data_IF_851828534815
#
_entry.id   IF_851828534815
#
_cell.length_a   1.000
_cell.length_b   1.000
_cell.length_c   1.000
_cell.angle_alpha   90.00
_cell.angle_beta   90.00
_cell.angle_gamma   90.00
#
_symmetry.space_group_name_H-M   'P 1'
#
loop_
_entity.id
_entity.type
_entity.pdbx_description
1 polymer ?
#
# COMPACT_ATOMS: atom_id res chain seq x y z
N UNK A 1 -48.87 -8.45 -20.11
CA UNK A 1 -48.03 -8.81 -19.27
C UNK A 1 -47.96 -9.26 -18.11
N UNK A 2 -47.66 -10.26 -17.82
CA UNK A 2 -48.14 -10.94 -16.35
C UNK A 2 -47.60 -10.60 -15.22
N UNK A 3 -48.27 -10.25 -13.85
CA UNK A 3 -47.83 -9.63 -12.68
C UNK A 3 -46.28 -10.09 -12.51
N UNK A 4 -45.88 -11.36 -12.73
CA UNK A 4 -44.38 -11.52 -12.34
C UNK A 4 -44.01 -11.05 -13.61
N UNK A 5 -43.75 -10.80 -14.82
CA UNK A 5 -43.01 -10.01 -15.69
C UNK A 5 -43.05 -8.54 -14.80
N UNK A 6 -43.93 -7.84 -14.62
CA UNK A 6 -43.74 -6.50 -13.76
C UNK A 6 -42.93 -6.45 -12.73
N UNK A 7 -43.08 -7.44 -11.97
CA UNK A 7 -42.21 -7.34 -10.80
C UNK A 7 -41.19 -7.60 -10.74
N UNK A 8 -40.39 -8.29 -11.78
CA UNK A 8 -39.23 -9.09 -11.86
C UNK A 8 -38.91 -7.66 -13.02
N UNK A 9 -39.45 -7.18 -13.94
CA UNK A 9 -39.00 -5.44 -14.61
C UNK A 9 -38.77 -4.94 -13.66
N UNK A 10 -39.88 -4.89 -12.51
CA UNK A 10 -39.24 -3.26 -11.66
C UNK A 10 -38.47 -3.81 -10.97
N UNK A 11 -37.91 -4.65 -10.47
CA UNK A 11 -37.06 -5.39 -9.62
C UNK A 11 -35.33 -5.48 -9.95
N UNK A 12 -35.44 -6.19 -11.65
CA UNK A 12 -33.89 -6.53 -12.13
C UNK A 12 -34.20 -5.49 -12.96
N UNK A 13 -34.70 -6.05 -13.85
CA UNK A 13 -35.07 -4.59 -15.19
C UNK A 13 -34.54 -3.28 -15.17
N UNK A 14 -35.74 -2.59 -14.49
CA UNK A 14 -35.29 -0.91 -14.18
C UNK A 14 -33.63 -0.93 -13.56
N UNK A 15 -33.37 -1.34 -12.53
CA UNK A 15 -31.73 -1.53 -12.25
C UNK A 15 -31.28 -1.74 -12.88
N UNK A 16 -31.04 -2.90 -14.03
CA UNK A 16 -29.72 -3.38 -14.68
C UNK A 16 -30.03 -2.31 -15.79
N UNK A 17 -31.37 -1.34 -16.59
CA UNK A 17 -31.19 -0.17 -17.57
C UNK A 17 -30.87 1.05 -17.32
N UNK A 18 -31.28 0.99 -15.91
CA UNK A 18 -30.40 2.49 -14.94
C UNK A 18 -28.89 1.78 -15.00
N UNK A 19 -28.56 1.30 -14.63
CA UNK A 19 -26.71 0.37 -15.18
C UNK A 19 -26.38 0.70 -16.28
N UNK A 20 -26.68 -0.07 -17.09
CA UNK A 20 -26.41 0.30 -18.04
C UNK A 20 -26.43 1.56 -18.79
N UNK A 21 -27.78 2.51 -18.81
CA UNK A 21 -27.27 4.28 -19.36
C UNK A 21 -26.64 4.55 -18.22
N UNK A 22 -26.05 4.42 -16.84
CA UNK A 22 -25.60 4.99 -16.26
C UNK A 22 -24.05 4.11 -16.84
N UNK A 23 -23.38 3.30 -16.87
CA UNK A 23 -22.36 2.83 -17.41
C UNK A 23 -21.93 3.71 -19.07
N UNK A 24 -22.62 3.63 -19.43
CA UNK A 24 -22.98 4.21 -20.74
C UNK A 24 -22.90 5.48 -20.91
N UNK A 25 -23.46 6.19 -20.15
CA UNK A 25 -23.28 7.98 -19.71
C UNK A 25 -21.67 7.69 -18.96
N UNK A 26 -20.96 7.02 -18.18
CA UNK A 26 -19.48 7.16 -17.67
C UNK A 26 -19.10 6.89 -18.88
N UNK A 27 -18.80 6.09 -19.69
CA UNK A 27 -18.12 5.54 -20.65
C UNK A 27 -17.92 6.83 -21.76
N UNK A 28 -18.77 7.07 -22.04
CA UNK A 28 -18.84 8.36 -23.14
C UNK A 28 -18.27 9.65 -22.47
N UNK A 29 -18.68 9.63 -20.95
CA UNK A 29 -17.97 10.97 -20.31
C UNK A 29 -16.32 10.64 -20.63
N UNK A 30 -16.38 9.52 -20.29
CA UNK A 30 -14.87 9.00 -20.15
C UNK A 30 -13.98 9.14 -21.38
N UNK A 31 -14.28 8.48 -22.04
CA UNK A 31 -14.00 8.35 -23.67
C UNK A 31 -13.26 9.33 -24.29
N UNK A 32 -14.80 10.71 -24.79
CA UNK A 32 -14.55 12.39 -24.63
C UNK A 32 -13.66 12.81 -24.27
N UNK A 33 -13.28 12.41 -23.15
CA UNK A 33 -12.50 13.44 -21.71
C UNK A 33 -13.64 14.89 -21.56
N UNK A 34 -14.91 14.39 -20.75
CA UNK A 34 -15.89 15.29 -20.84
C UNK A 34 -15.31 16.30 -19.40
N UNK A 35 -14.85 14.49 -18.66
CA UNK A 35 -13.98 15.22 -17.21
C UNK A 35 -12.77 15.73 -17.38
N UNK A 36 -12.84 16.71 -18.37
CA UNK A 36 -11.05 17.74 -18.05
C UNK A 36 -11.04 18.19 -17.18
N UNK A 37 -9.10 18.23 -16.60
CA UNK A 37 -9.67 19.09 -15.34
C UNK A 37 -10.14 20.58 -15.48
N UNK A 38 -10.40 21.50 -16.61
CA UNK A 38 -11.46 22.51 -16.48
C UNK A 38 -12.58 22.24 -15.60
N UNK A 39 -13.06 21.41 -15.98
CA UNK A 39 -15.11 20.62 -15.28
C UNK A 39 -14.94 20.15 -13.99
N UNK A 40 -13.68 19.40 -13.67
CA UNK A 40 -13.40 18.81 -12.67
C UNK A 40 -13.34 20.02 -11.60
N UNK A 41 -12.35 21.28 -12.11
CA UNK A 41 -12.35 21.99 -11.45
C UNK A 41 -13.35 23.05 -10.90
N UNK A 42 -14.35 23.56 -12.13
CA UNK A 42 -16.19 23.55 -11.97
C UNK A 42 -16.81 23.12 -11.27
N UNK A 43 -16.64 21.96 -11.39
CA UNK A 43 -17.62 20.68 -10.20
C UNK A 43 -16.78 21.18 -8.98
N UNK A 44 -15.50 21.53 -8.35
CA UNK A 44 -15.28 21.30 -7.24
C UNK A 44 -15.42 22.67 -6.38
N UNK A 45 -15.23 23.67 -7.64
CA UNK A 45 -15.54 25.12 -7.00
C UNK A 45 -17.33 25.43 -6.03
N UNK A 46 -17.98 24.38 -7.86
CA UNK A 46 -19.79 24.16 -7.03
C UNK A 46 -19.77 24.07 -5.74
N UNK A 47 -19.49 22.63 -5.56
CA UNK A 47 -19.38 21.78 -4.53
C UNK A 47 -18.84 22.67 -3.26
N UNK A 48 -18.21 23.52 -3.29
CA UNK A 48 -17.34 24.26 -2.28
C UNK A 48 -18.13 25.38 -2.03
N UNK A 49 -18.44 25.85 -2.87
CA UNK A 49 -19.50 27.22 -2.64
C UNK A 49 -20.83 26.53 -2.16
N UNK A 50 -21.45 25.67 -2.77
CA UNK A 50 -23.08 24.81 -1.70
C UNK A 50 -22.36 24.49 -0.42
N UNK A 51 -21.64 23.94 -0.19
CA UNK A 51 -20.58 23.62 1.16
C UNK A 51 -20.65 25.07 2.10
N UNK A 52 -20.64 26.22 1.45
CA UNK A 52 -20.44 27.21 2.14
C UNK A 52 -22.02 28.00 2.50
N UNK A 53 -22.81 27.79 1.32
CA UNK A 53 -24.12 28.29 1.35
C UNK A 53 -24.55 27.67 2.51
N UNK A 54 -24.21 26.25 2.36
CA UNK A 54 -25.14 25.13 3.63
C UNK A 54 -24.53 25.22 4.48
N UNK A 55 -23.06 25.75 5.00
CA UNK A 55 -22.86 25.85 6.44
C UNK A 55 -23.49 27.05 6.87
N UNK A 56 -23.94 28.21 6.61
CA UNK A 56 -24.77 29.31 6.61
C UNK A 56 -26.01 29.33 7.28
N UNK A 57 -26.55 27.88 6.83
CA UNK A 57 -27.74 27.62 7.15
C UNK A 57 -27.86 26.68 8.59
N UNK A 58 -27.10 26.21 8.46
CA UNK A 58 -26.70 25.31 9.68
C UNK A 58 -26.62 25.96 11.34
N UNK A 59 -26.58 25.79 12.09
CA UNK A 59 -26.63 26.33 13.78
C UNK A 59 -25.18 26.42 13.84
N UNK A 60 -24.66 27.51 14.58
CA UNK A 60 -23.19 27.77 14.72
C UNK A 60 -22.52 26.72 15.18
N UNK A 61 -23.02 26.00 16.33
CA UNK A 61 -22.27 24.99 16.98
C UNK A 61 -22.44 23.71 16.11
N UNK A 62 -23.10 23.23 15.32
CA UNK A 62 -23.09 22.40 14.06
C UNK A 62 -21.42 22.73 13.26
N UNK A 63 -21.79 24.10 12.92
CA UNK A 63 -20.69 24.36 11.48
C UNK A 63 -19.26 24.56 12.40
N UNK A 64 -19.05 24.89 14.13
CA UNK A 64 -18.11 25.12 14.70
C UNK A 64 -17.62 23.50 14.87
N UNK A 65 -18.16 22.67 14.92
CA UNK A 65 -17.79 21.61 15.50
C UNK A 65 -17.77 20.25 14.03
N UNK A 66 -18.29 20.52 12.85
CA UNK A 66 -18.21 19.62 11.78
C UNK A 66 -18.40 20.16 10.26
N UNK A 67 -18.01 21.52 10.54
CA UNK A 67 -18.58 23.01 9.45
C UNK A 67 -16.07 22.96 9.04
N UNK A 68 -15.91 23.76 7.90
CA UNK A 68 -14.98 24.57 7.78
C UNK A 68 -15.02 25.71 8.33
N UNK A 69 -14.03 26.77 8.48
CA UNK A 69 -13.83 27.86 8.61
C UNK A 69 -14.18 28.72 7.58
N UNK A 70 -14.73 29.76 7.72
CA UNK A 70 -15.50 30.59 6.35
C UNK A 70 -14.59 31.28 5.33
N UNK A 71 -13.57 31.76 6.29
CA UNK A 71 -12.31 32.53 5.73
C UNK A 71 -11.24 31.49 5.09
N UNK A 72 -11.26 30.50 5.37
CA UNK A 72 -10.65 28.68 4.51
C UNK A 72 -11.20 28.77 3.47
N UNK A 73 -12.55 28.70 2.95
CA UNK A 73 -13.56 27.84 3.09
C UNK A 73 -13.55 29.09 1.16
N UNK A 74 -13.40 30.21 1.70
CA UNK A 74 -13.68 30.97 0.75
C UNK A 74 -12.01 31.44 0.00
N UNK A 75 -11.01 31.09 0.68
CA UNK A 75 -9.60 31.36 0.24
C UNK A 75 -9.46 29.83 -0.69
N UNK A 76 -9.81 28.48 -0.55
CA UNK A 76 -10.22 27.67 -1.59
C UNK A 76 -10.63 27.87 -2.68
N UNK A 77 -11.73 28.19 -2.71
CA UNK A 77 -13.25 28.52 -3.66
C UNK A 77 -12.27 30.24 -4.72
N UNK A 78 -11.30 30.77 -3.94
CA UNK A 78 -10.84 31.71 -4.87
C UNK A 78 -9.75 31.30 -5.72
N UNK A 79 -8.86 30.37 -4.94
CA UNK A 79 -7.88 30.03 -5.21
C UNK A 79 -7.73 28.82 -6.21
N UNK A 80 -9.05 27.96 -6.53
CA UNK A 80 -9.97 27.48 -7.05
C UNK A 80 -9.73 27.96 -8.54
N UNK A 81 -11.40 29.26 -8.43
CA UNK A 81 -11.47 30.06 -9.64
C UNK A 81 -9.82 30.76 -10.43
N UNK A 82 -9.45 31.24 -9.47
CA UNK A 82 -8.25 31.34 -10.46
C UNK A 82 -7.03 30.58 -11.45
N UNK A 83 -7.58 29.33 -11.06
CA UNK A 83 -6.73 28.23 -11.63
C UNK A 83 -4.94 28.33 -11.10
N UNK A 84 -5.08 27.52 -10.19
CA UNK A 84 -3.82 27.28 -9.90
C UNK A 84 -2.53 26.34 -10.27
N UNK A 85 -1.39 27.11 -10.19
CA UNK A 85 -0.66 25.65 -10.26
C UNK A 85 -0.50 24.72 -9.26
N UNK A 86 0.06 23.45 -9.38
CA UNK A 86 -0.01 22.52 -7.99
C UNK A 86 1.14 22.84 -7.37
N UNK A 87 1.97 23.49 -7.07
CA UNK A 87 2.29 24.50 -6.64
C UNK A 87 2.08 24.96 -5.39
N UNK A 88 0.90 25.95 -5.86
CA UNK A 88 -0.04 26.95 -5.31
C UNK A 88 -1.09 26.15 -4.71
N UNK A 89 -1.31 24.96 -4.59
CA UNK A 89 -2.44 24.14 -3.60
C UNK A 89 -1.35 23.20 -2.70
N UNK A 90 -0.46 23.47 -2.29
CA UNK A 90 0.82 23.18 -1.15
C UNK A 90 0.32 23.72 -0.24
N UNK A 91 -0.87 24.73 0.13
CA UNK A 91 -1.58 24.79 1.42
C UNK A 91 -1.93 23.88 1.63
N UNK A 92 -2.46 22.82 1.14
CA UNK A 92 -2.81 21.22 1.65
C UNK A 92 -2.20 20.79 2.29
N UNK A 93 -2.39 20.25 3.77
CA UNK A 93 -1.29 20.28 4.27
C UNK A 93 -1.72 18.42 3.92
N UNK A 94 -0.86 17.87 3.32
CA UNK A 94 -0.68 16.73 3.01
C UNK A 94 -0.77 15.48 3.95
N UNK A 95 -1.35 13.98 3.90
CA UNK A 95 -1.22 13.28 4.86
C UNK A 95 0.12 12.48 5.61
N UNK A 96 1.38 12.79 4.97
CA UNK A 96 2.58 13.25 5.22
C UNK A 96 2.91 14.19 6.35
N UNK A 97 2.56 15.29 5.76
CA UNK A 97 2.48 16.81 7.33
C UNK A 97 2.09 16.06 8.21
N UNK A 98 0.47 15.81 7.90
CA UNK A 98 -0.50 15.61 9.52
C UNK A 98 -0.09 14.60 9.93
N UNK A 99 0.74 13.13 9.58
CA UNK A 99 1.28 12.04 10.25
C UNK A 99 2.62 12.41 10.58
N UNK A 100 3.25 13.41 10.19
CA UNK A 100 4.61 13.59 11.07
C UNK A 100 4.73 14.51 12.20
N UNK A 101 3.66 15.16 12.25
CA UNK A 101 3.31 16.14 13.51
C UNK A 101 2.65 15.18 14.66
N UNK A 102 2.32 13.73 14.60
CA UNK A 102 1.48 13.22 15.42
C UNK A 102 2.66 12.19 15.49
N UNK A 103 2.15 11.73 17.21
CA UNK A 103 3.41 10.95 17.74
C UNK A 103 2.97 9.24 16.74
N UNK A 104 3.60 8.37 17.20
CA UNK A 104 3.39 7.15 16.47
C UNK A 104 2.26 6.53 17.32
N UNK A 105 1.38 6.88 18.21
CA UNK A 105 0.46 6.15 19.00
C UNK A 105 -0.62 6.62 18.81
N UNK A 106 -0.74 8.28 17.76
CA UNK A 106 -1.22 9.04 17.84
C UNK A 106 -2.15 8.36 16.25
N UNK A 107 -0.73 8.32 15.08
CA UNK A 107 -0.92 8.13 14.16
C UNK A 107 -1.88 6.77 13.94
N UNK A 108 -1.22 5.56 15.08
CA UNK A 108 -2.47 4.25 14.59
C UNK A 108 -3.42 4.51 15.03
N UNK A 109 -4.03 5.36 16.10
CA UNK A 109 -5.24 5.56 16.52
C UNK A 109 -6.16 6.35 15.20
N UNK A 110 -5.54 7.10 14.67
CA UNK A 110 -6.11 7.81 13.44
C UNK A 110 -6.10 7.06 12.58
N UNK A 111 -5.44 5.87 12.05
CA UNK A 111 -5.19 5.03 11.12
C UNK A 111 -6.51 4.02 11.28
N UNK A 112 -6.37 3.55 13.12
CA UNK A 112 -7.90 2.37 13.03
C UNK A 112 -9.32 3.21 12.94
N UNK A 113 -9.18 4.66 12.88
CA UNK A 113 -10.60 4.68 12.64
C UNK A 113 -11.06 4.90 11.49
N UNK A 114 -10.22 5.18 10.63
CA UNK A 114 -10.15 4.95 9.08
C UNK A 114 -9.94 4.02 8.59
N UNK A 115 -9.37 2.55 9.01
CA UNK A 115 -10.38 1.65 8.59
C UNK A 115 -10.87 0.97 8.91
N UNK A 116 -11.06 1.04 10.02
CA UNK A 116 -12.56 0.46 10.27
C UNK A 116 -13.69 1.07 9.47
N UNK A 117 -14.10 2.25 9.11
CA UNK A 117 -14.71 2.68 8.48
C UNK A 117 -15.04 2.62 6.77
N UNK A 118 -16.13 2.43 6.11
CA UNK A 118 -16.08 2.73 4.88
C UNK A 118 -15.94 3.60 3.78
N UNK A 119 -14.95 3.99 3.82
CA UNK A 119 -14.19 5.62 3.41
C UNK A 119 -14.27 5.27 1.77
N UNK A 120 -14.09 5.87 1.14
CA UNK A 120 -13.56 5.60 -0.40
C UNK A 120 -12.34 5.09 -0.35
N UNK A 121 -11.93 4.00 -1.53
CA UNK A 121 -10.93 3.52 -1.32
C UNK A 121 -9.49 5.00 -1.94
N UNK A 122 -9.34 5.60 -2.68
CA UNK A 122 -8.87 6.88 -3.11
C UNK A 122 -8.14 7.04 -1.57
N UNK A 123 -8.72 7.49 -0.52
CA UNK A 123 -8.58 8.13 0.18
C UNK A 123 -7.95 7.51 1.18
N UNK A 124 -8.47 6.16 1.66
CA UNK A 124 -7.92 5.75 2.27
C UNK A 124 -6.45 4.81 2.02
N UNK A 125 -6.40 4.47 0.32
CA UNK A 125 -5.52 4.32 -0.33
C UNK A 125 -3.66 5.13 0.18
N UNK A 126 -4.21 6.35 -0.02
CA UNK A 126 -3.55 7.48 -0.22
C UNK A 126 -3.00 7.60 1.16
N UNK A 127 -4.11 7.77 2.60
CA UNK A 127 -3.40 7.53 3.96
C UNK A 127 -2.73 6.80 4.03
N UNK A 128 -2.61 5.62 4.07
CA UNK A 128 -2.24 4.74 4.57
C UNK A 128 -0.33 4.60 3.35
N UNK A 129 -0.40 4.80 2.41
CA UNK A 129 0.59 5.32 1.37
C UNK A 129 1.84 5.61 2.15
N UNK A 130 0.77 7.74 2.20
CA UNK A 130 1.60 8.50 3.40
C UNK A 130 2.11 7.49 5.00
N UNK A 131 1.52 6.56 5.66
CA UNK A 131 1.65 6.70 6.35
C UNK A 131 2.85 5.48 6.52
N UNK A 132 2.89 4.67 5.08
CA UNK A 132 3.85 3.42 4.41
C UNK A 132 5.35 4.11 4.28
N UNK A 133 5.16 5.25 3.69
CA UNK A 133 6.34 6.10 3.29
C UNK A 133 6.93 6.99 4.11
N UNK A 134 6.20 7.58 5.72
CA UNK A 134 7.27 7.77 6.88
C UNK A 134 7.33 6.89 7.42
N UNK A 135 7.56 5.25 7.45
CA UNK A 135 7.81 4.37 7.93
C UNK A 135 8.79 3.58 7.00
N UNK A 136 8.94 4.10 5.85
CA UNK A 136 9.36 3.42 5.06
C UNK A 136 11.08 2.64 5.28
N UNK A 137 11.99 3.40 6.19
CA UNK A 137 13.20 2.82 6.90
C UNK A 137 12.94 1.23 7.70
N UNK A 138 12.10 1.62 8.10
CA UNK A 138 11.54 0.03 8.51
C UNK A 138 11.63 -1.15 7.99
N UNK A 139 11.81 -1.24 6.51
CA UNK A 139 11.40 -2.58 5.45
C UNK A 139 12.13 -1.81 4.43
N UNK A 140 12.93 -0.87 3.83
CA UNK A 140 13.65 -0.63 2.37
C UNK A 140 15.01 -0.36 3.24
N UNK A 141 16.26 -0.27 2.78
CA UNK A 141 17.45 -0.16 3.16
C UNK A 141 17.98 1.50 2.35
N UNK A 142 18.41 2.48 3.53
CA UNK A 142 18.69 4.01 2.42
C UNK A 142 20.01 3.37 1.68
N UNK A 143 19.57 3.80 0.27
CA UNK A 143 20.58 3.47 -0.42
C UNK A 143 21.78 4.72 -0.42
N UNK A 144 23.14 4.70 -0.02
CA UNK A 144 23.91 6.02 -0.16
C UNK A 144 23.60 6.55 -1.06
N UNK A 145 23.08 7.70 -1.27
CA UNK A 145 22.71 8.73 -2.20
C UNK A 145 24.62 9.17 -2.75
N UNK A 146 24.97 9.05 -3.96
CA UNK A 146 26.21 9.83 -4.40
C UNK A 146 25.52 10.75 -4.45
N UNK A 147 26.21 11.81 -3.24
CA UNK A 147 25.63 13.31 -3.77
C UNK A 147 26.71 13.45 -4.76
N UNK A 148 25.82 14.21 -5.93
CA UNK A 148 26.18 14.99 -7.16
C UNK A 148 25.77 16.21 -6.33
N UNK A 149 27.09 16.82 -6.03
CA UNK A 149 27.78 18.34 -5.68
C UNK A 149 27.46 18.86 -7.18
N UNK A 150 26.58 19.66 -7.58
CA UNK A 150 26.63 20.45 -8.69
C UNK A 150 26.50 21.76 -7.94
N UNK A 151 27.22 22.71 -8.03
CA UNK A 151 27.00 24.36 -7.62
C UNK A 151 27.08 24.40 -6.37
N UNK A 152 28.26 25.41 -6.10
CA UNK A 152 28.66 26.99 -5.67
C UNK A 152 27.22 27.74 -5.31
N UNK A 153 27.37 28.35 -3.83
CA UNK A 153 28.05 29.11 -3.46
C UNK A 153 27.94 29.47 -2.23
N UNK A 154 28.89 30.50 -1.62
CA UNK A 154 29.07 30.60 0.13
C UNK A 154 27.64 31.07 0.51
N UNK A 155 27.51 30.90 2.20
CA UNK A 155 27.63 31.61 3.33
C UNK A 155 27.06 31.05 4.60
N UNK A 156 28.43 30.38 5.27
CA UNK A 156 27.90 30.14 6.97
C UNK A 156 27.17 29.79 7.62
N UNK A 157 27.50 28.28 8.29
CA UNK A 157 27.38 27.84 9.46
C UNK A 157 26.34 28.09 10.46
N UNK A 158 25.92 27.40 10.97
CA UNK A 158 25.39 26.66 12.08
C UNK A 158 25.06 25.49 12.66
N UNK A 159 26.63 24.39 12.84
CA UNK A 159 26.67 23.34 14.04
C UNK A 159 25.66 22.65 13.82
N UNK A 160 25.52 21.50 12.77
CA UNK A 160 25.16 20.46 12.96
C UNK A 160 25.68 19.21 12.67
N UNK A 161 26.00 18.25 14.30
CA UNK A 161 27.35 17.65 14.52
C UNK A 161 26.42 16.30 13.61
N UNK A 162 27.33 16.33 12.32
CA UNK A 162 27.16 14.90 11.94
C UNK A 162 27.75 13.22 12.44
N UNK A 163 26.87 13.12 13.31
CA UNK A 163 27.35 12.00 13.73
C UNK A 163 26.84 10.96 12.77
N UNK A 164 28.23 10.02 12.77
CA UNK A 164 28.23 8.99 11.41
C UNK A 164 27.39 7.92 11.93
N UNK A 165 25.79 8.15 10.37
CA UNK A 165 25.08 7.39 10.55
C UNK A 165 25.63 5.84 10.31
N UNK A 166 25.84 4.74 11.28
CA UNK A 166 25.88 3.73 10.93
C UNK A 166 24.96 3.15 9.81
N UNK A 167 24.80 2.75 8.76
CA UNK A 167 23.40 1.87 7.88
C UNK A 167 22.68 1.71 8.79
N UNK A 168 21.33 1.97 8.86
CA UNK A 168 20.38 1.52 10.02
C UNK A 168 19.96 0.24 9.46
N UNK A 169 20.48 -0.38 10.69
CA UNK A 169 20.05 -2.24 10.35
C UNK A 169 18.96 -2.32 10.46
N UNK A 170 18.28 -3.14 9.07
CA UNK A 170 16.94 -3.38 9.44
C UNK A 170 16.35 -4.59 9.96
N UNK A 171 15.92 -4.28 11.80
CA UNK A 171 15.87 -5.66 12.53
C UNK A 171 14.37 -5.37 13.13
N UNK A 172 14.20 -6.71 12.98
CA UNK A 172 12.87 -6.57 14.27
C UNK A 172 12.55 -6.04 15.55
N UNK A 173 11.72 -4.93 15.35
CA UNK A 173 12.16 -4.22 16.60
C UNK A 173 10.53 -4.44 17.68
N UNK A 174 10.31 -4.13 18.69
CA UNK A 174 9.25 -4.61 19.81
C UNK A 174 8.39 -3.44 20.20
N UNK A 175 8.26 -2.61 19.84
CA UNK A 175 7.57 -1.35 19.83
C UNK A 175 6.10 -1.45 20.02
N UNK A 176 5.41 -1.23 21.32
CA UNK A 176 4.02 -1.15 21.81
C UNK A 176 3.71 -0.04 20.95
N UNK A 177 3.82 1.01 20.94
CA UNK A 177 3.20 2.36 19.99
C UNK A 177 2.67 1.99 18.55
N UNK A 178 3.50 0.91 18.26
CA UNK A 178 2.74 0.11 16.97
C UNK A 178 1.29 -0.97 16.85
N UNK A 179 0.79 -1.13 18.03
CA UNK A 179 0.51 -1.97 18.31
C UNK A 179 -0.79 -2.14 18.49
N UNK A 180 -1.97 -2.83 17.29
CA UNK A 180 -2.96 -2.76 16.45
C UNK A 180 -3.89 -3.96 16.40
N UNK A 181 -4.65 -4.63 16.59
CA UNK A 181 -5.68 -5.22 16.02
C UNK A 181 -6.52 -4.93 15.09
N UNK A 182 -6.87 -3.88 15.11
CA UNK A 182 -7.76 -3.27 14.55
C UNK A 182 -6.78 -3.25 13.09
N UNK A 183 -5.93 -2.52 12.76
CA UNK A 183 -4.91 -2.19 11.65
C UNK A 183 -4.52 -3.69 11.11
N UNK A 184 -4.35 -4.62 11.82
CA UNK A 184 -3.56 -5.99 11.25
C UNK A 184 -4.77 -6.50 10.51
N UNK A 185 -6.09 -6.20 10.97
CA UNK A 185 -7.27 -7.43 10.69
C UNK A 185 -7.63 -6.32 9.39
N UNK A 186 -8.58 -5.19 9.76
CA UNK A 186 -8.58 -4.31 8.34
C UNK A 186 -7.97 -4.12 7.33
N UNK A 187 -6.14 -4.11 7.32
CA UNK A 187 -5.91 -4.27 6.20
C UNK A 187 -5.53 -5.36 5.35
N UNK A 188 -5.68 -6.27 6.27
CA UNK A 188 -5.49 -7.98 5.27
C UNK A 188 -6.74 -8.04 4.65
N UNK A 189 -8.09 -7.64 5.43
CA UNK A 189 -9.09 -7.67 4.62
C UNK A 189 -9.50 -6.83 3.55
N UNK A 190 -9.08 -5.59 3.72
CA UNK A 190 -8.84 -4.45 2.45
C UNK A 190 -8.40 -5.16 1.55
N UNK A 191 -6.98 -5.53 1.75
CA UNK A 191 -6.37 -5.94 0.76
C UNK A 191 -6.44 -6.96 0.36
N UNK A 192 -7.37 -8.58 0.62
CA UNK A 192 -7.46 -9.61 0.23
C UNK A 192 -8.73 -9.30 -0.97
N UNK A 193 -9.38 -8.00 -0.51
CA UNK A 193 -10.85 -8.06 -1.23
C UNK A 193 -10.73 -6.71 -2.01
N UNK A 194 -9.24 -6.34 -3.02
CA UNK A 194 -8.84 -5.04 -3.25
C UNK A 194 -9.65 -4.00 -3.30
N UNK A 195 -9.98 -3.96 -2.13
CA UNK A 195 -10.21 -2.31 -1.14
C UNK A 195 -8.74 -1.25 -1.26
N UNK A 196 -7.76 -1.85 -0.98
CA UNK A 196 -6.51 -0.85 -0.89
C UNK A 196 -5.55 -1.90 -1.60
N UNK A 197 -4.74 -1.58 -2.38
CA UNK A 197 -4.04 -2.36 -3.51
C UNK A 197 -2.94 -2.92 -2.37
N UNK A 198 -2.13 -4.09 -3.33
CA UNK A 198 -1.35 -4.76 -2.58
C UNK A 198 0.05 -3.86 -2.12
N UNK A 199 0.13 -3.24 -3.13
CA UNK A 199 1.49 -2.40 -2.74
C UNK A 199 1.57 -1.41 -1.64
N UNK A 200 0.27 -0.66 -1.51
CA UNK A 200 0.16 -0.32 -0.12
C UNK A 200 0.26 -0.89 1.20
N UNK A 201 -1.07 -1.92 1.34
CA UNK A 201 -1.30 -2.53 2.21
C UNK A 201 -0.12 -3.07 2.69
N UNK A 202 0.64 -4.18 1.87
CA UNK A 202 1.66 -4.87 1.93
C UNK A 202 2.79 -4.35 2.82
N UNK A 203 2.92 -3.14 2.58
CA UNK A 203 3.82 -2.38 3.34
C UNK A 203 3.75 -1.58 4.10
N UNK A 204 2.07 -1.15 4.91
CA UNK A 204 1.30 -0.92 5.94
C UNK A 204 1.97 -2.21 6.73
N UNK A 205 1.35 -3.20 6.49
CA UNK A 205 1.38 -4.79 7.23
C UNK A 205 2.93 -5.12 7.78
N UNK A 206 3.82 -4.70 6.60
CA UNK A 206 5.30 -4.75 7.05
C UNK A 206 5.58 -4.03 7.94
N UNK A 207 5.09 -2.77 8.23
CA UNK A 207 5.62 -1.76 9.36
C UNK A 207 4.56 -2.48 10.35
N UNK A 208 3.66 -2.75 10.32
CA UNK A 208 3.24 -3.35 11.69
C UNK A 208 3.93 -4.64 12.23
N UNK A 209 3.94 -5.16 11.46
CA UNK A 209 4.88 -6.92 11.66
C UNK A 209 6.25 -6.94 11.98
N UNK A 210 6.72 -5.59 11.23
CA UNK A 210 8.44 -5.79 12.00
C UNK A 210 8.79 -4.52 13.04
N UNK A 211 7.41 -3.79 13.20
CA UNK A 211 7.75 -2.91 14.81
C UNK A 211 7.09 -3.59 15.76
N UNK A 212 6.38 -4.41 15.70
CA UNK A 212 5.70 -5.02 16.73
C UNK A 212 5.43 -6.99 16.90
N UNK A 213 5.96 -7.55 17.61
CA UNK A 213 5.93 -8.78 17.90
C UNK A 213 4.65 -9.34 17.26
N UNK A 214 3.49 -8.40 18.49
CA UNK A 214 2.67 -8.51 19.12
C UNK A 214 1.45 -9.19 17.51
N UNK A 215 1.63 -7.69 16.63
CA UNK A 215 1.35 -7.73 15.08
C UNK A 215 1.53 -8.37 14.19
N UNK A 216 3.00 -9.34 14.67
CA UNK A 216 3.48 -10.09 13.61
C UNK A 216 3.00 -11.67 13.96
N UNK A 217 2.82 -11.91 15.05
CA UNK A 217 1.74 -13.12 15.95
C UNK A 217 0.67 -13.22 14.99
N UNK A 218 -0.36 -11.79 15.01
CA UNK A 218 -1.48 -11.75 14.73
C UNK A 218 -1.44 -11.99 13.43
N UNK A 219 -0.50 -11.26 12.62
CA UNK A 219 -0.26 -11.41 10.90
C UNK A 219 -0.22 -13.37 10.75
N UNK A 220 0.95 -13.79 11.40
CA UNK A 220 0.79 -14.85 11.19
C UNK A 220 -0.52 -15.67 10.95
N UNK A 221 -1.30 -15.54 11.98
CA UNK A 221 -2.54 -16.15 12.34
C UNK A 221 -3.41 -15.75 11.37
N UNK A 222 -3.87 -14.50 10.94
CA UNK A 222 -4.95 -14.01 9.94
C UNK A 222 -4.10 -14.28 8.14
N UNK A 223 -2.88 -14.03 8.07
CA UNK A 223 -2.57 -14.39 6.60
C UNK A 223 -2.17 -15.51 6.62
N UNK A 224 -1.98 -16.27 5.41
CA UNK A 224 -1.72 -17.63 4.79
C UNK A 224 -0.13 -16.96 3.89
N UNK A 225 0.75 -17.48 4.29
CA UNK A 225 1.80 -17.08 3.06
C UNK A 225 1.66 -17.26 1.77
N UNK A 226 1.05 -18.28 1.51
CA UNK A 226 0.49 -18.95 0.14
C UNK A 226 -0.36 -17.50 -0.46
N UNK A 227 -1.02 -17.15 0.29
CA UNK A 227 -2.15 -16.18 -0.32
C UNK A 227 -0.76 -14.70 -0.80
N UNK A 228 -0.07 -14.49 0.25
CA UNK A 228 0.77 -13.37 -0.01
C UNK A 228 1.54 -13.21 -1.01
N UNK A 229 1.92 -14.47 -1.32
CA UNK A 229 2.98 -14.66 -2.61
C UNK A 229 2.34 -14.96 -4.01
N UNK A 230 0.86 -15.37 -3.98
CA UNK A 230 -0.32 -14.90 -4.96
C UNK A 230 -0.51 -13.47 -5.64
N UNK A 231 -0.91 -12.74 -4.03
CA UNK A 231 -1.51 -11.30 -4.23
C UNK A 231 0.05 -10.26 -5.40
N UNK A 232 1.24 -11.15 -4.48
CA UNK A 232 2.39 -10.67 -4.88
C UNK A 232 2.74 -10.65 -6.82
N UNK A 233 2.57 -12.19 -7.13
CA UNK A 233 2.54 -12.29 -8.51
C UNK A 233 1.26 -11.64 -9.29
N UNK A 234 0.08 -12.12 -8.63
CA UNK A 234 -0.83 -10.98 -9.64
C UNK A 234 -0.06 -9.15 -9.94
N UNK A 235 0.04 -8.58 -8.55
CA UNK A 235 0.75 -6.82 -8.85
C UNK A 235 1.88 -7.51 -9.79
N UNK A 236 2.90 -8.24 -9.66
CA UNK A 236 4.25 -8.16 -10.70
C UNK A 236 3.67 -8.42 -12.13
N UNK A 237 2.51 -9.37 -12.14
CA UNK A 237 2.18 -9.15 -13.69
C UNK A 237 1.41 -8.08 -13.87
N UNK A 238 0.91 -7.50 -13.40
CA UNK A 238 0.29 -6.34 -14.21
C UNK A 238 1.17 -5.29 -13.58
N UNK A 239 1.94 -4.79 -12.98
CA UNK A 239 3.51 -3.53 -13.61
C UNK A 239 3.86 -4.06 -14.78
N UNK A 240 4.16 -5.35 -15.10
CA UNK A 240 5.12 -5.93 -16.21
C UNK A 240 3.59 -5.54 -17.17
N UNK A 241 2.57 -5.86 -17.54
CA UNK A 241 1.87 -5.46 -18.30
C UNK A 241 1.56 -3.36 -18.80
N UNK A 242 1.36 -2.68 -17.50
CA UNK A 242 1.47 -1.00 -17.65
C UNK A 242 2.83 -0.74 -18.42
N UNK A 243 4.07 -1.51 -17.55
CA UNK A 243 5.14 -1.11 -18.12
C UNK A 243 5.71 -1.19 -19.96
N UNK A 244 4.92 -2.81 -20.09
CA UNK A 244 4.52 -2.81 -21.69
C UNK A 244 3.80 -2.07 -22.49
N UNK A 245 2.83 -1.20 -22.03
CA UNK A 245 1.74 -0.42 -22.75
C UNK A 245 1.90 0.66 -22.27
N UNK A 246 3.45 1.39 -21.90
CA UNK A 246 3.99 2.66 -21.74
C UNK A 246 3.36 3.43 -20.97
N UNK A 247 2.42 2.99 -19.72
CA UNK A 247 2.07 3.30 -18.64
C UNK A 247 2.90 3.66 -17.86
N UNK A 248 3.18 5.05 -17.88
CA UNK A 248 4.51 6.12 -16.76
C UNK A 248 3.78 5.11 -15.42
N UNK A 249 4.71 5.58 -14.37
CA UNK A 249 4.82 4.96 -12.78
C UNK A 249 4.64 5.67 -12.02
N UNK A 250 3.19 6.17 -12.02
CA UNK A 250 2.62 6.91 -10.92
C UNK A 250 2.32 6.09 -9.58
N UNK A 251 3.46 5.01 -9.54
CA UNK A 251 3.39 3.79 -8.66
C UNK A 251 4.60 3.66 -7.94
N UNK A 252 4.61 2.79 -6.44
CA UNK A 252 5.45 2.44 -5.72
C UNK A 252 6.90 1.86 -6.63
N UNK A 253 7.82 1.91 -5.73
CA UNK A 253 8.89 1.19 -7.11
C UNK A 253 8.93 -0.36 -6.67
N UNK A 254 8.65 -1.04 -7.63
CA UNK A 254 8.35 -2.51 -7.46
C UNK A 254 9.71 -3.06 -6.63
N UNK A 255 10.75 -2.43 -6.66
CA UNK A 255 11.73 -2.60 -5.66
C UNK A 255 11.53 -3.11 -4.12
N UNK A 256 10.94 -1.65 -3.47
CA UNK A 256 10.21 -1.16 -2.31
C UNK A 256 9.40 -2.21 -2.28
N UNK A 257 8.19 -2.58 -3.18
CA UNK A 257 7.00 -3.56 -2.85
C UNK A 257 7.15 -5.09 -2.42
N UNK A 258 8.63 -5.29 -3.49
CA UNK A 258 9.22 -6.76 -3.06
C UNK A 258 10.14 -6.66 -1.44
N UNK A 259 10.41 -5.65 -1.04
CA UNK A 259 11.58 -5.36 0.04
C UNK A 259 10.65 -5.50 1.14
N UNK A 260 9.67 -4.61 1.33
CA UNK A 260 8.53 -5.22 2.28
C UNK A 260 8.23 -6.54 2.28
N UNK A 261 7.21 -7.42 0.76
CA UNK A 261 6.82 -8.75 0.95
C UNK A 261 7.61 -9.31 1.46
N UNK A 262 9.34 -9.17 1.30
CA UNK A 262 9.67 -10.41 1.95
C UNK A 262 10.18 -9.69 3.35
N UNK A 263 10.17 -8.99 3.63
CA UNK A 263 10.63 -8.45 5.16
C UNK A 263 8.91 -9.17 6.13
N UNK A 264 8.24 -8.56 5.52
CA UNK A 264 7.08 -9.23 6.12
C UNK A 264 7.07 -10.62 6.53
N UNK A 265 7.13 -11.45 4.93
CA UNK A 265 7.33 -13.17 4.91
C UNK A 265 8.19 -13.48 6.10
N UNK A 266 9.49 -13.02 6.44
CA UNK A 266 10.30 -12.84 7.20
C UNK A 266 9.54 -12.87 9.06
N UNK A 267 9.37 -12.01 8.80
CA UNK A 267 8.49 -11.08 10.57
C UNK A 267 7.29 -12.67 10.25
N UNK A 268 6.56 -13.13 9.34
CA UNK A 268 5.69 -13.92 10.15
C UNK A 268 6.49 -15.72 10.26
N UNK A 269 7.68 -15.54 9.59
CA UNK A 269 8.36 -16.68 9.48
C UNK A 269 8.78 -17.03 11.24
N UNK A 270 9.20 -15.94 11.50
CA UNK A 270 9.81 -16.11 12.94
C UNK A 270 8.61 -16.36 13.75
N UNK A 271 7.70 -16.02 13.99
CA UNK A 271 6.54 -16.28 15.17
C UNK A 271 6.65 -17.51 14.63
N UNK A 272 5.85 -18.25 13.64
CA UNK A 272 6.08 -19.60 13.38
C UNK A 272 6.78 -20.55 14.00
N UNK A 273 8.46 -20.44 14.05
CA UNK A 273 9.25 -21.27 14.30
C UNK A 273 9.36 -20.87 15.88
N UNK A 274 8.78 -19.73 16.21
CA UNK A 274 8.86 -19.82 18.10
C UNK A 274 8.06 -20.68 18.55
N UNK A 275 6.52 -20.74 17.81
CA UNK A 275 5.34 -21.37 18.20
C UNK A 275 5.35 -23.36 18.68
N UNK A 276 6.67 -23.31 17.67
CA UNK A 276 6.69 -24.69 17.31
C UNK A 276 7.92 -25.23 18.33
N UNK A 277 8.37 -24.22 19.57
CA UNK A 277 9.05 -24.46 20.65
C UNK A 277 8.65 -25.39 21.61
N UNK A 278 8.14 -26.29 21.84
CA UNK A 278 7.46 -26.94 23.15
C UNK A 278 8.87 -27.71 23.67
N UNK A 279 9.07 -27.18 25.08
CA UNK A 279 10.58 -27.42 25.80
C UNK A 279 9.98 -28.94 26.48
N UNK A 280 9.06 -29.33 26.38
CA UNK A 280 8.69 -30.84 26.71
C UNK A 280 9.04 -32.29 26.41
N UNK A 281 8.96 -31.88 24.80
CA UNK A 281 9.59 -32.89 23.91
C UNK A 281 10.84 -32.98 23.00
N UNK A 282 12.06 -32.88 23.60
CA UNK A 282 13.13 -32.75 22.87
C UNK A 282 13.41 -33.10 21.52
N UNK A 283 12.50 -34.16 21.04
CA UNK A 283 12.69 -34.52 19.92
C UNK A 283 12.34 -33.65 18.48
N UNK A 284 11.41 -32.36 18.77
CA UNK A 284 11.21 -31.80 17.45
C UNK A 284 12.17 -30.72 17.40
N UNK A 285 13.02 -30.87 16.57
CA UNK A 285 13.89 -29.82 16.17
C UNK A 285 12.60 -29.55 15.62
N UNK A 286 12.87 -27.49 15.52
CA UNK A 286 11.62 -27.36 14.67
C UNK A 286 12.22 -26.76 13.49
N UNK A 287 11.97 -27.08 12.48
CA UNK A 287 12.37 -26.37 10.89
C UNK A 287 12.72 -24.76 11.19
N UNK A 288 13.74 -24.17 11.05
CA UNK A 288 13.63 -22.52 10.76
C UNK A 288 12.91 -22.20 9.65
N UNK A 289 12.56 -22.85 8.60
CA UNK A 289 11.50 -22.19 7.76
C UNK A 289 10.39 -23.10 7.56
N UNK A 290 9.40 -22.90 8.25
CA UNK A 290 8.13 -23.05 8.38
C UNK A 290 7.45 -22.99 6.94
N UNK A 291 7.93 -21.87 6.62
CA UNK A 291 6.61 -21.31 5.42
C UNK A 291 7.58 -22.36 4.09
N UNK A 292 8.30 -22.66 4.09
CA UNK A 292 8.83 -24.01 2.77
C UNK A 292 7.86 -25.02 2.82
N UNK A 293 7.32 -25.47 3.86
CA UNK A 293 5.92 -26.38 3.80
C UNK A 293 4.59 -25.56 3.86
N UNK A 294 4.27 -23.66 3.13
CA UNK A 294 3.06 -23.21 3.32
C UNK A 294 2.72 -22.09 2.18
N UNK A 295 3.76 -22.87 0.87
CA UNK A 295 3.57 -21.98 -0.17
C UNK A 295 4.23 -23.10 -1.08
N UNK A 296 2.98 -22.94 -2.11
CA UNK A 296 3.26 -23.91 -3.53
C UNK A 296 5.00 -23.50 -4.21
N UNK A 297 5.68 -24.63 -4.57
CA UNK A 297 6.90 -24.03 -5.19
C UNK A 297 6.70 -23.64 -5.99
N UNK A 298 6.20 -23.69 -7.40
CA UNK A 298 5.76 -22.82 -8.93
C UNK A 298 5.30 -21.25 -8.04
N UNK A 299 4.76 -20.81 -7.07
CA UNK A 299 4.04 -19.43 -6.95
C UNK A 299 5.72 -19.08 -6.11
N UNK A 300 6.19 -19.52 -5.55
CA UNK A 300 7.63 -18.79 -5.15
C UNK A 300 8.39 -18.73 -5.45
N UNK A 301 8.80 -19.40 -6.79
CA UNK A 301 9.83 -19.42 -7.80
C UNK A 301 9.75 -18.42 -8.57
N UNK A 302 8.59 -17.96 -9.20
CA UNK A 302 7.85 -17.13 -9.99
C UNK A 302 8.62 -15.70 -9.54
N UNK A 303 7.87 -15.69 -8.10
CA UNK A 303 8.10 -14.29 -7.22
C UNK A 303 9.25 -14.09 -6.55
N UNK A 304 10.01 -14.65 -6.35
CA UNK A 304 11.23 -14.31 -5.36
C UNK A 304 12.08 -15.55 -6.42
N UNK A 305 12.39 -16.10 -7.00
CA UNK A 305 13.05 -16.73 -7.47
C UNK A 305 14.25 -16.38 -8.50
N UNK A 306 13.86 -14.82 -8.86
CA UNK A 306 15.13 -14.18 -9.65
C UNK A 306 15.02 -12.85 -9.19
N UNK A 307 15.61 -12.78 -8.00
CA UNK A 307 15.59 -11.18 -7.47
C UNK A 307 17.10 -10.67 -8.22
N UNK A 308 16.04 -9.13 -8.60
CA UNK A 308 17.79 -8.49 -8.91
C UNK A 308 18.29 -7.74 -8.29
N UNK A 309 19.24 -7.33 -8.46
CA UNK A 309 19.97 -6.61 -7.36
C UNK A 309 19.74 -5.12 -7.00
N UNK A 310 18.58 -4.74 -7.85
CA UNK A 310 18.02 -3.60 -7.32
C UNK A 310 16.83 -4.03 -5.81
N UNK A 311 16.29 -4.82 -6.11
CA UNK A 311 15.45 -5.79 -5.12
C UNK A 311 15.99 -5.89 -3.97
N UNK A 312 17.26 -6.85 -4.09
CA UNK A 312 18.69 -7.16 -3.07
C UNK A 312 18.52 -6.17 -2.29
N UNK A 313 19.24 -5.13 -2.98
CA UNK A 313 19.64 -3.89 -2.07
C UNK A 313 18.87 -3.18 -1.53
N UNK A 314 17.42 -3.32 -1.80
CA UNK A 314 16.46 -2.31 -1.07
C UNK A 314 15.95 -3.31 -0.12
N UNK A 315 16.33 -4.51 -0.24
CA UNK A 315 15.81 -5.78 1.07
C UNK A 315 16.55 -5.31 2.29
N UNK A 316 15.99 -6.59 3.84
CA UNK A 316 16.60 -6.33 4.72
C UNK A 316 17.77 -7.91 4.52
N UNK A 317 18.90 -7.54 4.86
CA UNK A 317 19.84 -9.44 4.62
C UNK A 317 18.93 -10.12 5.18
N UNK A 318 18.15 -10.27 6.45
CA UNK A 318 17.56 -11.43 6.87
C UNK A 318 16.68 -12.01 5.99
N UNK A 319 15.85 -11.05 4.78
CA UNK A 319 14.77 -11.56 4.21
C UNK A 319 15.30 -11.96 2.86
N UNK A 320 16.79 -11.06 2.36
CA UNK A 320 17.14 -11.90 1.51
C UNK A 320 17.90 -13.35 1.81
N UNK A 321 18.23 -13.42 2.79
CA UNK A 321 18.56 -14.79 2.92
C UNK A 321 17.21 -15.70 3.48
N UNK A 322 16.31 -15.62 3.78
CA UNK A 322 15.08 -16.09 3.57
C UNK A 322 14.76 -16.57 2.55
N UNK A 323 14.95 -15.83 1.50
CA UNK A 323 14.71 -15.99 -0.11
C UNK A 323 16.14 -16.59 -0.52
N UNK A 324 16.72 -17.02 -0.02
CA UNK A 324 17.92 -17.83 -1.20
C UNK A 324 17.57 -19.21 -0.26
N UNK A 325 17.18 -19.22 0.62
CA UNK A 325 17.08 -20.67 1.36
C UNK A 325 15.50 -21.41 1.06
N UNK A 326 14.89 -20.43 0.91
CA UNK A 326 13.48 -21.05 0.13
C UNK A 326 14.42 -21.44 -1.25
N UNK A 327 14.57 -20.43 -2.09
CA UNK A 327 14.80 -20.31 -3.22
C UNK A 327 15.58 -22.12 -3.37
N UNK A 328 16.31 -22.45 -2.70
CA UNK A 328 17.40 -23.68 -2.42
C UNK A 328 16.50 -24.91 -1.92
N UNK A 329 15.10 -24.57 -1.26
CA UNK A 329 14.21 -25.95 -0.35
C UNK A 329 13.51 -26.41 -1.86
N UNK A 330 12.99 -25.31 -2.35
CA UNK A 330 11.72 -25.15 -3.03
C UNK A 330 12.48 -25.39 -4.77
N UNK A 331 14.18 -25.92 -4.86
CA UNK A 331 14.88 -25.53 -5.99
C UNK A 331 13.84 -25.17 -7.17
N UNK A 332 14.26 -23.65 -7.00
CA UNK A 332 14.04 -22.89 -7.96
C UNK A 332 14.67 -22.60 -9.39
N UNK A 333 15.63 -22.84 -8.92
CA UNK A 333 17.08 -23.29 -10.21
C UNK A 333 16.54 -24.46 -11.09
N UNK A 334 15.99 -25.17 -10.87
CA UNK A 334 15.48 -26.68 -11.22
C UNK A 334 14.49 -26.23 -11.89
N UNK A 335 13.59 -25.75 -11.61
CA UNK A 335 12.29 -25.58 -12.04
C UNK A 335 12.48 -24.60 -13.23
N UNK A 336 13.23 -23.78 -12.98
CA UNK A 336 13.39 -22.45 -14.57
C UNK A 336 14.28 -23.28 -15.79
N UNK A 337 14.82 -24.47 -15.45
CA UNK A 337 15.30 -25.30 -16.43
C UNK A 337 14.33 -25.59 -17.14
N UNK A 338 13.33 -25.99 -16.57
CA UNK A 338 12.00 -26.59 -16.72
C UNK A 338 11.11 -25.40 -18.01
N UNK A 339 11.18 -24.58 -17.28
CA UNK A 339 10.21 -23.64 -18.04
C UNK A 339 10.78 -23.13 -19.44
N UNK A 340 12.61 -23.14 -19.54
CA UNK A 340 12.59 -22.83 -20.47
C UNK A 340 13.51 -24.05 -21.75
N UNK A 341 12.91 -24.83 -21.66
CA UNK A 341 13.18 -26.04 -21.92
C UNK A 341 12.22 -26.88 -23.25
N UNK A 342 10.91 -26.42 -23.16
CA UNK A 342 9.72 -26.85 -23.73
C UNK A 342 9.48 -26.15 -25.07
N UNK A 343 10.51 -25.92 -25.98
CA UNK A 343 10.41 -25.79 -27.37
C UNK A 343 11.54 -26.52 -28.52
N UNK A 344 12.46 -26.78 -27.85
CA UNK A 344 13.00 -27.28 -29.00
C UNK A 344 13.34 -28.87 -29.46
N UNK A 345 12.56 -29.91 -28.50
CA UNK A 345 12.64 -31.15 -28.69
C UNK A 345 10.99 -32.09 -29.63
N UNK A 346 10.18 -31.07 -30.36
CA UNK A 346 9.56 -31.71 -31.24
C UNK A 346 9.46 -31.07 -33.44
N UNK A 347 10.84 -30.86 -33.32
CA UNK A 347 10.86 -31.02 -34.60
C UNK A 347 12.67 -31.54 -35.13
N UNK A 348 11.99 -33.38 -35.41
CA UNK A 348 12.82 -33.74 -36.10
C UNK A 348 12.78 -34.90 -37.19
#
# INVERSE_FOLDING_TARGET
>A
MSASAYAFFKKVGLPAIGFGIGWAGFTVVEQNGWLNEPVQRWLNVHNLKLQLYAQRLLPTSVVEKYGYPEDRLWSIIELLERGYKESEVSERMTFDEVLRQCAVAEQVAYLEEHASEEIPYFYIADLFHSWANLNAKSFVREQPQLSEETDTDATTTTTSVASAATPATLVLRNDDSFDSEVLCNSLWEKMVHNVIPFDVSIRALCVLAVNNRANARRLARLSSPERVVELYNEYADKIQEDERQGIGPDVVSPEEVTAATLFFLRAVNDTAVRRRWIPLLEAFRPDPYPLAGKVPPESWCRAFGNLTPAMTSATSETAVLLADVMNERLRCIERRKVETAPLQSLTS
#
